data_IF_244574976054
#
_entry.id   IF_244574976054
#
_cell.length_a   1.000
_cell.length_b   1.000
_cell.length_c   1.000
_cell.angle_alpha   90.00
_cell.angle_beta   90.00
_cell.angle_gamma   90.00
#
_symmetry.space_group_name_H-M   'P 1'
#
loop_
_entity.id
_entity.type
_entity.pdbx_description
1 polymer ?
#
# COMPACT_ATOMS: atom_id res chain seq x y z
N UNK A 1 -41.69 31.61 -5.02
CA UNK A 1 -40.94 32.52 -4.85
C UNK A 1 -40.48 32.97 -3.51
N UNK A 2 -39.57 32.60 -2.91
CA UNK A 2 -38.91 32.72 -1.43
C UNK A 2 -37.50 33.38 -1.39
N UNK A 3 -37.26 34.61 -0.95
CA UNK A 3 -36.09 34.82 -1.03
C UNK A 3 -35.03 34.46 -0.30
N UNK A 4 -33.84 34.33 -0.72
CA UNK A 4 -32.58 33.67 -0.42
C UNK A 4 -31.82 35.21 0.20
N UNK A 5 -31.41 34.74 1.49
CA UNK A 5 -29.97 35.59 2.20
C UNK A 5 -28.87 34.42 2.13
N UNK A 6 -27.59 34.73 1.10
CA UNK A 6 -26.70 36.34 1.35
C UNK A 6 -25.48 35.89 1.81
N UNK A 7 -24.54 35.37 1.31
CA UNK A 7 -23.05 34.99 1.07
C UNK A 7 -22.44 35.50 1.90
N UNK A 8 -21.70 35.37 2.79
CA UNK A 8 -20.81 36.21 3.89
C UNK A 8 -19.53 35.87 4.05
N UNK A 9 -18.67 36.01 3.08
CA UNK A 9 -17.25 35.84 2.57
C UNK A 9 -16.59 36.61 3.44
N UNK A 10 -15.30 35.90 4.78
CA UNK A 10 -14.47 36.07 5.14
C UNK A 10 -13.30 36.22 4.83
N UNK A 11 -12.87 37.39 4.42
CA UNK A 11 -11.48 37.63 4.67
C UNK A 11 -10.07 36.94 5.72
N UNK A 12 -9.73 36.13 5.27
CA UNK A 12 -8.18 35.62 6.21
C UNK A 12 -7.24 36.64 5.98
N UNK A 13 -6.80 37.25 6.87
CA UNK A 13 -5.84 38.12 6.37
C UNK A 13 -4.28 37.49 6.83
N UNK A 14 -3.47 37.82 5.95
CA UNK A 14 -2.35 36.77 6.22
C UNK A 14 -1.21 37.99 6.79
N UNK A 15 -0.61 38.00 7.87
CA UNK A 15 0.71 38.65 9.00
C UNK A 15 1.74 37.90 8.39
N UNK A 16 2.45 39.10 7.50
CA UNK A 16 3.76 39.11 7.15
C UNK A 16 4.70 39.61 8.33
N UNK A 17 5.43 38.47 8.71
CA UNK A 17 6.54 39.04 9.55
C UNK A 17 8.18 39.66 9.03
N UNK A 18 8.44 40.98 8.99
CA UNK A 18 9.53 41.40 8.57
C UNK A 18 10.45 41.15 9.52
N UNK A 19 11.69 40.68 9.34
CA UNK A 19 12.76 40.89 10.53
C UNK A 19 13.91 41.31 9.73
N UNK A 20 14.23 42.83 10.11
CA UNK A 20 15.11 43.55 9.29
C UNK A 20 16.02 43.83 10.95
N UNK A 21 17.21 42.90 10.80
CA UNK A 21 18.33 43.72 11.63
C UNK A 21 19.74 44.13 10.90
N UNK A 22 19.72 45.36 10.38
CA UNK A 22 20.77 46.19 10.52
C UNK A 22 21.75 46.71 11.50
N UNK A 23 22.97 46.33 11.02
CA UNK A 23 24.06 46.65 11.95
C UNK A 23 25.57 46.53 11.69
N UNK A 24 25.86 47.66 10.72
CA UNK A 24 27.30 48.20 10.64
C UNK A 24 28.30 48.31 11.41
N UNK A 25 29.85 47.95 11.49
CA UNK A 25 30.11 48.60 11.33
C UNK A 25 31.95 48.71 11.00
N UNK A 26 32.75 49.63 10.00
CA UNK A 26 33.75 49.20 9.24
C UNK A 26 34.86 49.07 10.07
N UNK A 27 35.84 49.05 9.53
CA UNK A 27 37.32 49.05 9.52
C UNK A 27 38.68 48.76 8.64
N UNK A 28 39.19 49.15 7.85
CA UNK A 28 40.50 49.39 7.55
C UNK A 28 41.39 48.39 6.74
N UNK A 29 42.05 48.21 5.93
CA UNK A 29 42.96 47.92 4.92
C UNK A 29 44.33 47.17 5.91
N UNK A 30 45.13 46.08 6.11
CA UNK A 30 46.34 46.47 5.53
C UNK A 30 47.04 44.92 4.76
N UNK A 31 48.26 44.92 4.22
CA UNK A 31 49.05 44.19 3.53
C UNK A 31 49.28 42.84 4.22
N UNK A 32 49.93 41.87 3.64
CA UNK A 32 51.21 41.15 3.56
C UNK A 32 51.25 40.55 5.01
N UNK A 33 51.68 39.02 4.95
CA UNK A 33 53.05 38.62 5.20
C UNK A 33 53.03 36.97 5.98
N UNK A 34 53.52 36.20 5.75
CA UNK A 34 53.55 34.83 5.61
C UNK A 34 53.39 34.49 7.33
N UNK A 35 52.79 33.05 7.50
CA UNK A 35 52.71 31.90 9.13
C UNK A 35 51.84 30.76 8.87
N UNK A 36 52.97 30.06 8.76
CA UNK A 36 52.74 28.93 8.76
C UNK A 36 52.28 28.37 10.69
N UNK A 37 51.11 27.53 10.23
CA UNK A 37 50.57 26.81 11.61
C UNK A 37 49.14 25.53 11.54
N UNK A 38 49.53 24.28 11.12
CA UNK A 38 48.55 23.12 11.03
C UNK A 38 47.15 22.88 11.82
N UNK A 39 46.42 23.21 11.28
CA UNK A 39 45.19 22.76 12.08
C UNK A 39 44.35 21.52 10.91
N UNK A 40 44.40 20.18 11.55
CA UNK A 40 43.32 19.30 11.53
C UNK A 40 42.60 18.88 10.42
N UNK A 41 42.38 18.30 9.73
CA UNK A 41 41.57 17.90 8.62
C UNK A 41 40.71 16.67 9.63
N UNK A 42 39.76 17.35 9.42
CA UNK A 42 38.49 16.62 9.93
C UNK A 42 38.22 15.39 9.48
N UNK A 43 38.81 14.43 8.82
CA UNK A 43 38.08 13.50 8.23
C UNK A 43 36.97 12.79 8.80
N UNK A 44 35.74 13.49 8.27
CA UNK A 44 34.43 13.09 8.18
C UNK A 44 34.19 11.20 7.31
N UNK A 45 34.24 10.39 8.14
CA UNK A 45 34.41 8.79 7.41
C UNK A 45 32.65 9.17 7.20
N UNK A 46 32.44 8.42 6.29
CA UNK A 46 31.12 8.23 6.07
C UNK A 46 30.32 6.99 6.71
N UNK A 47 30.11 6.75 7.92
CA UNK A 47 29.51 5.42 8.48
C UNK A 47 28.30 4.95 7.59
N UNK A 48 28.98 4.12 6.50
CA UNK A 48 28.08 3.48 5.63
C UNK A 48 28.43 2.03 6.00
N UNK A 49 27.03 1.93 6.77
CA UNK A 49 27.07 0.12 7.57
C UNK A 49 26.84 -0.68 6.09
N UNK A 50 27.78 -0.74 5.91
CA UNK A 50 28.11 -1.95 4.58
C UNK A 50 26.90 -3.09 4.46
N UNK A 51 26.11 -3.27 3.81
CA UNK A 51 25.09 -3.90 3.83
C UNK A 51 25.91 -4.93 2.83
N UNK A 52 26.17 -6.07 3.70
CA UNK A 52 27.38 -7.40 3.07
C UNK A 52 26.58 -7.82 1.68
N UNK A 53 27.25 -7.41 0.43
CA UNK A 53 26.54 -7.62 -1.35
C UNK A 53 26.54 -9.60 -1.07
N UNK A 54 25.59 -9.51 -1.26
CA UNK A 54 25.05 -10.66 -1.57
C UNK A 54 25.63 -11.09 -3.08
N UNK A 55 26.24 -12.73 -3.00
CA UNK A 55 26.71 -13.03 -4.45
C UNK A 55 25.96 -13.14 -5.69
N UNK A 56 26.41 -12.60 -6.26
CA UNK A 56 25.18 -12.49 -7.81
C UNK A 56 25.34 -13.85 -8.15
N UNK A 57 24.53 -14.16 -9.26
CA UNK A 57 24.23 -15.55 -10.00
C UNK A 57 24.72 -15.02 -11.46
N UNK A 58 25.52 -15.76 -11.91
CA UNK A 58 26.34 -15.58 -12.92
C UNK A 58 25.23 -15.70 -14.15
N UNK A 59 25.36 -14.79 -15.23
CA UNK A 59 24.17 -15.44 -16.23
C UNK A 59 22.42 -14.94 -15.76
N UNK A 60 22.30 -13.92 -14.73
CA UNK A 60 21.17 -14.21 -14.31
C UNK A 60 20.76 -12.61 -13.11
N UNK A 61 19.75 -12.05 -13.28
CA UNK A 61 19.42 -10.75 -12.49
C UNK A 61 17.99 -11.05 -11.89
N UNK A 62 17.21 -10.48 -10.81
CA UNK A 62 15.78 -10.33 -10.73
C UNK A 62 15.56 -9.59 -9.70
N UNK A 63 14.53 -8.79 -10.40
CA UNK A 63 13.95 -8.26 -9.34
C UNK A 63 12.58 -8.18 -9.06
N UNK A 64 12.00 -7.58 -7.79
CA UNK A 64 10.78 -7.68 -7.10
C UNK A 64 9.83 -6.80 -8.13
N UNK A 65 8.23 -7.12 -8.85
CA UNK A 65 7.78 -6.41 -9.05
C UNK A 65 6.53 -6.68 -8.32
N UNK A 66 5.06 -5.61 -8.87
CA UNK A 66 3.59 -6.19 -8.08
C UNK A 66 3.18 -5.28 -9.24
N UNK A 67 2.72 -6.17 -10.10
CA UNK A 67 1.33 -5.85 -10.79
C UNK A 67 0.13 -5.73 -10.22
N UNK A 68 -0.66 -4.79 -10.38
CA UNK A 68 -2.03 -4.51 -10.72
C UNK A 68 -3.27 -5.72 -10.34
N UNK A 69 -2.83 -6.76 -11.03
CA UNK A 69 -3.23 -7.96 -10.79
C UNK A 69 -2.69 -9.05 -9.57
N UNK A 70 -1.99 -8.52 -9.41
CA UNK A 70 -1.04 -9.42 -7.93
C UNK A 70 -1.84 -9.01 -6.95
N UNK A 71 -1.77 -7.49 -6.50
CA UNK A 71 -2.85 -6.99 -5.54
C UNK A 71 -4.32 -7.36 -5.71
N UNK A 72 -5.26 -8.01 -6.61
CA UNK A 72 -6.57 -8.27 -7.09
C UNK A 72 -6.08 -9.40 -6.28
N UNK A 73 -5.48 -10.53 -6.70
CA UNK A 73 -5.28 -11.81 -6.58
C UNK A 73 -5.06 -11.83 -4.76
N UNK A 74 -3.93 -11.30 -4.29
CA UNK A 74 -3.50 -11.30 -2.80
C UNK A 74 -1.99 -12.57 -2.98
N UNK A 75 -1.78 -12.31 -2.08
CA UNK A 75 -0.60 -13.59 -1.63
C UNK A 75 0.19 -13.82 -2.42
N UNK A 76 0.69 -12.49 -3.70
CA UNK A 76 1.73 -12.87 -4.75
C UNK A 76 2.48 -11.57 -5.33
N UNK A 77 3.24 -11.60 -5.49
CA UNK A 77 4.37 -10.69 -6.77
C UNK A 77 4.49 -11.23 -8.19
N UNK A 78 5.54 -10.74 -8.61
CA UNK A 78 5.82 -11.23 -10.22
C UNK A 78 7.82 -11.05 -9.62
N UNK A 79 8.19 -12.21 -9.69
CA UNK A 79 10.04 -12.30 -9.87
C UNK A 79 10.11 -11.88 -11.29
N UNK A 80 10.75 -10.95 -11.63
CA UNK A 80 11.20 -10.47 -12.89
C UNK A 80 12.60 -11.27 -12.99
N UNK A 81 12.60 -12.16 -14.02
CA UNK A 81 14.28 -12.59 -14.24
C UNK A 81 14.68 -12.14 -15.75
N UNK A 82 15.64 -11.99 -15.62
CA UNK A 82 16.53 -11.57 -17.05
C UNK A 82 17.58 -12.71 -16.99
N UNK A 83 17.91 -13.10 -18.67
CA UNK A 83 19.10 -13.69 -18.59
C UNK A 83 19.96 -12.87 -18.96
N UNK A 84 21.10 -12.58 -18.26
CA UNK A 84 22.17 -11.98 -18.85
C UNK A 84 23.52 -12.41 -19.31
N UNK A 85 23.26 -13.72 -19.46
CA UNK A 85 24.56 -14.81 -19.84
C UNK A 85 24.39 -14.90 -21.70
N UNK A 86 25.05 -15.72 -22.34
CA UNK A 86 25.05 -16.19 -23.45
C UNK A 86 24.42 -17.40 -24.15
N UNK A 87 23.80 -18.21 -22.85
CA UNK A 87 23.14 -19.46 -23.04
C UNK A 87 21.48 -19.34 -22.72
N UNK A 88 20.75 -20.49 -23.12
CA UNK A 88 19.46 -20.17 -22.44
C UNK A 88 19.62 -21.10 -21.11
N UNK A 89 18.46 -20.87 -20.34
CA UNK A 89 18.23 -21.60 -19.70
C UNK A 89 16.62 -22.05 -19.13
N UNK A 90 15.79 -23.05 -18.43
CA UNK A 90 14.99 -22.87 -17.97
C UNK A 90 14.59 -23.02 -16.54
N UNK A 91 13.86 -22.30 -15.72
CA UNK A 91 13.03 -21.96 -14.74
C UNK A 91 11.37 -23.11 -14.68
N UNK A 92 11.83 -24.14 -13.49
CA UNK A 92 10.95 -24.84 -13.58
C UNK A 92 9.95 -24.58 -12.77
N UNK A 93 10.38 -24.04 -11.45
CA UNK A 93 10.26 -23.30 -10.28
C UNK A 93 10.07 -22.28 -9.52
N UNK A 94 9.86 -21.60 -8.97
CA UNK A 94 9.92 -20.38 -8.08
C UNK A 94 9.55 -20.10 -6.50
N UNK A 95 10.26 -19.68 -5.42
CA UNK A 95 9.49 -19.71 -4.47
C UNK A 95 10.61 -18.16 -3.67
N UNK A 96 10.22 -17.51 -2.77
CA UNK A 96 10.56 -16.35 -2.08
C UNK A 96 11.74 -17.04 -1.09
N UNK A 97 12.42 -16.48 -0.96
CA UNK A 97 13.41 -16.99 0.13
C UNK A 97 13.51 -15.50 0.98
N UNK A 98 13.20 -14.96 1.80
CA UNK A 98 13.14 -13.84 2.69
C UNK A 98 13.27 -14.09 4.39
N UNK A 99 13.52 -13.58 4.87
CA UNK A 99 13.66 -13.97 6.84
C UNK A 99 12.15 -13.52 7.09
N UNK A 100 12.03 -12.46 6.32
CA UNK A 100 10.61 -11.82 6.28
C UNK A 100 9.32 -12.29 6.61
N UNK A 101 9.32 -13.13 6.14
CA UNK A 101 8.12 -14.29 5.45
C UNK A 101 8.17 -15.87 5.43
N UNK A 102 7.15 -16.68 6.29
CA UNK A 102 7.63 -17.86 6.23
C UNK A 102 7.85 -18.48 4.47
N UNK A 103 8.35 -19.49 4.88
CA UNK A 103 9.32 -20.37 3.52
C UNK A 103 8.02 -20.75 2.97
N UNK A 104 7.54 -21.07 1.72
CA UNK A 104 6.93 -21.68 0.77
C UNK A 104 6.91 -23.06 0.38
N UNK A 105 6.63 -23.76 0.04
CA UNK A 105 7.36 -24.83 -0.76
C UNK A 105 7.72 -23.82 -2.36
N UNK A 106 8.47 -24.55 -3.11
CA UNK A 106 8.65 -24.21 -4.63
C UNK A 106 7.04 -24.15 -5.26
N UNK A 107 6.60 -23.27 -6.30
CA UNK A 107 5.68 -23.35 -6.67
C UNK A 107 5.93 -23.38 -8.28
N UNK A 108 5.44 -24.85 -8.99
CA UNK A 108 6.00 -25.17 -10.29
C UNK A 108 5.72 -23.75 -11.52
N UNK A 109 6.10 -23.03 -11.90
CA UNK A 109 6.75 -22.01 -13.22
C UNK A 109 7.44 -22.93 -14.48
N UNK A 110 6.51 -22.90 -15.01
CA UNK A 110 7.54 -23.32 -16.59
C UNK A 110 8.04 -22.23 -17.61
N UNK A 111 8.89 -21.58 -17.56
CA UNK A 111 9.63 -20.27 -18.73
C UNK A 111 10.82 -20.70 -18.85
N UNK A 112 11.36 -20.65 -20.57
CA UNK A 112 12.49 -21.00 -20.92
C UNK A 112 13.03 -18.93 -21.43
N UNK A 113 13.95 -19.06 -21.02
CA UNK A 113 14.79 -17.71 -20.96
C UNK A 113 16.10 -17.66 -22.12
N UNK A 114 15.68 -17.77 -23.02
CA UNK A 114 16.83 -17.54 -24.07
C UNK A 114 17.68 -15.89 -23.83
N UNK A 115 18.96 -15.38 -24.16
CA UNK A 115 19.97 -14.46 -23.81
C UNK A 115 19.37 -13.27 -24.32
N UNK A 116 19.34 -12.70 -23.34
CA UNK A 116 18.64 -11.26 -23.26
C UNK A 116 16.99 -11.27 -23.11
N UNK A 117 16.25 -12.43 -22.64
CA UNK A 117 14.88 -12.68 -22.28
C UNK A 117 14.55 -12.14 -20.45
N UNK A 118 13.11 -11.41 -20.80
CA UNK A 118 13.12 -10.94 -19.62
C UNK A 118 11.66 -11.35 -19.31
N UNK A 119 11.34 -12.10 -18.27
CA UNK A 119 10.12 -12.64 -18.02
C UNK A 119 10.05 -12.81 -16.57
N UNK A 120 8.25 -12.34 -16.58
CA UNK A 120 7.67 -11.95 -14.93
C UNK A 120 7.24 -13.58 -14.34
N UNK A 121 7.41 -14.26 -13.69
CA UNK A 121 6.87 -15.22 -12.89
C UNK A 121 5.96 -14.85 -11.97
N UNK A 122 4.75 -15.48 -11.43
CA UNK A 122 3.73 -15.19 -10.80
C UNK A 122 4.47 -15.81 -9.24
N UNK A 123 5.02 -15.19 -8.15
CA UNK A 123 5.76 -15.72 -7.22
C UNK A 123 4.91 -15.86 -6.08
N UNK A 124 4.71 -16.96 -4.92
CA UNK A 124 3.55 -16.46 -3.89
C UNK A 124 4.65 -16.03 -2.69
N UNK A 125 4.18 -15.48 -1.46
CA UNK A 125 4.57 -15.43 -0.45
C UNK A 125 4.00 -16.19 0.88
N UNK A 126 4.74 -16.17 1.83
CA UNK A 126 4.21 -17.18 2.91
C UNK A 126 3.61 -15.67 3.93
N UNK A 127 3.03 -16.22 5.11
CA UNK A 127 2.85 -15.51 6.18
C UNK A 127 4.09 -14.79 6.31
N UNK A 128 3.41 -13.45 6.48
CA UNK A 128 4.73 -12.45 7.05
C UNK A 128 4.92 -12.35 8.34
N UNK A 129 6.11 -12.32 8.75
CA UNK A 129 6.71 -12.34 10.15
C UNK A 129 6.89 -11.16 10.92
N UNK A 130 5.51 -11.01 11.37
CA UNK A 130 5.63 -8.88 12.18
C UNK A 130 6.54 -9.19 13.64
N UNK A 131 7.00 -10.42 13.50
CA UNK A 131 7.88 -10.51 15.16
C UNK A 131 8.90 -8.85 15.24
N UNK A 132 9.00 -8.12 15.93
CA UNK A 132 10.18 -6.71 16.32
C UNK A 132 11.63 -7.32 15.86
N UNK A 133 11.84 -6.34 14.55
CA UNK A 133 13.51 -6.37 14.70
C UNK A 133 13.30 -7.56 13.47
N UNK A 134 12.67 -8.51 12.94
CA UNK A 134 13.17 -9.53 12.13
C UNK A 134 13.25 -8.63 10.58
N UNK A 135 14.14 -8.77 10.09
CA UNK A 135 14.72 -8.20 8.64
C UNK A 135 14.57 -8.82 7.39
N UNK A 136 13.75 -8.05 6.86
CA UNK A 136 13.06 -8.68 5.61
C UNK A 136 14.19 -8.81 4.21
N UNK A 137 15.44 -8.58 4.36
CA UNK A 137 16.63 -8.31 3.82
C UNK A 137 17.36 -9.69 4.56
N UNK A 138 18.43 -10.00 3.61
CA UNK A 138 18.29 -10.34 1.97
C UNK A 138 17.08 -11.16 1.78
N UNK A 139 16.61 -10.63 0.81
CA UNK A 139 15.84 -11.38 -0.04
C UNK A 139 16.01 -11.93 -1.76
N UNK A 140 15.51 -13.21 -1.98
CA UNK A 140 16.54 -13.94 -2.67
C UNK A 140 14.64 -14.83 -3.52
N UNK A 141 15.08 -14.99 -5.17
CA UNK A 141 14.31 -15.58 -5.71
C UNK A 141 15.05 -16.68 -5.43
N UNK A 142 14.53 -18.12 -4.67
CA UNK A 142 14.76 -19.57 -4.80
C UNK A 142 14.18 -19.98 -6.05
N UNK A 143 15.06 -20.27 -7.03
CA UNK A 143 14.67 -21.39 -8.55
C UNK A 143 15.31 -22.61 -8.75
N UNK A 144 14.72 -23.55 -9.22
CA UNK A 144 14.63 -24.43 -10.05
C UNK A 144 14.57 -24.32 -11.53
N UNK A 145 16.37 -24.38 -11.91
CA UNK A 145 16.58 -24.16 -13.15
C UNK A 145 17.16 -25.38 -13.67
N UNK A 146 17.17 -25.75 -15.12
CA UNK A 146 17.42 -26.71 -16.09
C UNK A 146 18.16 -25.52 -17.48
N UNK A 147 19.59 -26.31 -17.18
CA UNK A 147 20.78 -25.82 -18.13
C UNK A 147 20.86 -26.31 -19.44
N UNK A 148 21.07 -26.00 -20.64
CA UNK A 148 21.47 -26.49 -21.68
C UNK A 148 21.82 -27.78 -21.90
N UNK A 149 22.39 -28.58 -20.90
CA UNK A 149 22.72 -29.89 -21.12
C UNK A 149 22.07 -30.82 -20.13
N UNK A 150 20.91 -30.41 -20.34
CA UNK A 150 19.89 -30.39 -19.37
C UNK A 150 20.05 -31.04 -17.31
N UNK A 151 21.36 -30.13 -16.83
CA UNK A 151 21.18 -30.29 -15.75
C UNK A 151 20.35 -29.47 -15.13
N UNK A 152 19.97 -29.98 -13.70
CA UNK A 152 18.71 -29.53 -12.76
C UNK A 152 19.51 -28.72 -11.66
N UNK A 153 19.57 -27.72 -11.52
CA UNK A 153 20.31 -26.78 -10.52
C UNK A 153 18.92 -25.85 -9.43
N UNK A 154 19.22 -25.58 -7.74
CA UNK A 154 18.56 -24.88 -7.64
C UNK A 154 19.58 -23.93 -7.39
N UNK A 155 19.31 -22.92 -7.35
CA UNK A 155 19.74 -21.05 -7.58
C UNK A 155 19.23 -20.29 -6.85
N UNK A 156 20.25 -19.44 -6.01
CA UNK A 156 18.99 -18.51 -4.83
C UNK A 156 19.93 -16.96 -5.50
N UNK A 157 18.75 -16.51 -6.52
CA UNK A 157 19.66 -15.10 -7.33
C UNK A 157 18.69 -13.91 -5.98
N UNK A 158 19.35 -12.98 -5.49
CA UNK A 158 19.14 -12.13 -5.03
C UNK A 158 17.93 -11.21 -5.73
N UNK A 159 17.37 -10.62 -5.22
CA UNK A 159 16.24 -10.25 -5.44
C UNK A 159 16.60 -8.49 -5.16
N UNK A 160 16.98 -7.78 -6.21
CA UNK A 160 17.24 -6.46 -6.54
C UNK A 160 15.50 -5.74 -5.68
N UNK A 161 15.95 -4.45 -5.14
CA UNK A 161 15.30 -3.32 -4.28
C UNK A 161 15.00 -2.45 -5.19
N UNK A 162 14.39 -2.02 -6.41
CA UNK A 162 14.78 -0.63 -6.91
C UNK A 162 13.30 -0.17 -6.29
N UNK A 163 12.65 -0.68 -6.05
CA UNK A 163 11.52 -0.17 -5.68
C UNK A 163 10.56 -0.55 -3.83
N UNK A 164 11.41 -1.32 -3.26
CA UNK A 164 10.93 -1.76 -1.67
C UNK A 164 9.86 -3.05 -1.83
N UNK A 165 9.93 -3.83 -3.09
CA UNK A 165 8.35 -3.93 -2.74
C UNK A 165 8.38 -4.99 -1.93
N UNK A 166 9.56 -5.84 -1.36
CA UNK A 166 8.92 -6.73 -0.53
C UNK A 166 9.25 -6.63 0.55
N UNK A 167 9.51 -5.53 1.46
CA UNK A 167 9.53 -4.59 2.47
C UNK A 167 8.13 -3.52 2.34
N UNK A 168 7.76 -3.50 1.34
CA UNK A 168 6.45 -2.87 1.40
C UNK A 168 5.10 -3.59 1.54
N UNK A 169 5.48 -4.92 0.88
CA UNK A 169 4.21 -6.05 1.14
C UNK A 169 4.75 -6.18 2.76
N UNK A 170 5.75 -6.44 3.07
CA UNK A 170 5.76 -7.14 4.35
C UNK A 170 5.17 -5.74 5.56
N UNK A 171 5.62 -4.55 5.14
CA UNK A 171 4.87 -3.59 6.15
C UNK A 171 3.23 -3.44 6.02
N UNK A 172 3.01 -3.67 4.61
CA UNK A 172 1.43 -3.76 4.08
C UNK A 172 0.83 -5.48 5.31
N UNK A 173 1.34 -6.22 5.42
CA UNK A 173 1.28 -7.69 5.63
C UNK A 173 0.81 -7.17 7.08
N UNK A 174 2.03 -6.91 7.62
CA UNK A 174 2.34 -6.60 9.52
C UNK A 174 1.28 -5.60 9.97
N UNK A 175 1.09 -4.20 9.46
CA UNK A 175 0.12 -3.49 9.66
C UNK A 175 -1.41 -3.74 9.55
N UNK A 176 -1.76 -4.48 8.65
CA UNK A 176 -3.16 -5.43 8.54
C UNK A 176 -2.82 -6.71 9.71
N UNK A 177 -2.18 -7.38 10.01
CA UNK A 177 -2.10 -7.63 11.40
C UNK A 177 -2.12 -6.87 12.71
N UNK A 178 -1.55 -6.10 12.79
CA UNK A 178 -1.46 -5.25 13.85
C UNK A 178 -3.11 -4.45 14.05
N UNK A 179 -3.77 -3.73 13.05
CA UNK A 179 -4.97 -3.56 13.13
C UNK A 179 -6.00 -4.35 12.64
N UNK A 180 -5.93 -5.57 12.75
CA UNK A 180 -7.00 -6.66 12.96
C UNK A 180 -7.13 -7.03 14.70
N UNK A 181 -5.50 -6.73 15.35
CA UNK A 181 -5.91 -6.97 16.70
C UNK A 181 -6.30 -5.91 17.56
N UNK A 182 -5.75 -4.69 16.74
CA UNK A 182 -6.57 -3.45 17.84
C UNK A 182 -7.70 -2.94 17.14
N UNK A 183 -8.32 -3.64 16.34
CA UNK A 183 -10.01 -3.28 16.01
C UNK A 183 -10.38 -4.49 14.90
N UNK A 184 -11.53 -5.22 15.48
CA UNK A 184 -12.49 -5.35 14.49
C UNK A 184 -13.03 -4.83 13.50
N UNK A 185 -12.94 -4.53 12.21
CA UNK A 185 -14.10 -3.63 11.14
C UNK A 185 -14.95 -5.07 10.22
N UNK A 186 -16.48 -4.59 10.36
CA UNK A 186 -16.82 -5.52 9.89
C UNK A 186 -18.10 -4.64 8.83
N UNK A 187 -18.53 -4.87 7.50
CA UNK A 187 -19.53 -4.40 6.91
C UNK A 187 -20.68 -4.96 7.04
N UNK A 188 -21.86 -4.29 7.82
CA UNK A 188 -23.18 -5.17 8.12
C UNK A 188 -24.05 -5.35 6.71
N UNK A 189 -25.37 -5.73 6.54
CA UNK A 189 -25.66 -6.05 5.58
C UNK A 189 -26.57 -4.73 4.74
N UNK A 190 -26.74 -4.81 3.64
CA UNK A 190 -26.61 -4.01 2.38
C UNK A 190 -28.67 -3.90 2.43
N UNK A 191 -29.25 -2.71 2.54
CA UNK A 191 -30.76 -2.20 2.53
C UNK A 191 -30.67 -1.54 1.47
N UNK A 192 -31.51 -1.75 0.75
CA UNK A 192 -31.86 -0.94 -0.94
C UNK A 192 -32.45 0.53 -0.38
N UNK A 193 -32.63 1.62 -0.57
CA UNK A 193 -32.63 3.04 -0.22
C UNK A 193 -32.82 3.75 -1.59
N UNK A 194 -33.55 4.98 -1.82
CA UNK A 194 -33.31 5.94 -2.35
C UNK A 194 -32.99 7.25 -1.68
N UNK A 195 -31.43 7.92 -2.34
CA UNK A 195 -31.44 9.13 -1.95
C UNK A 195 -31.31 9.83 -3.25
N UNK A 196 -31.67 11.28 -3.59
CA UNK A 196 -31.54 12.20 -4.30
C UNK A 196 -32.09 11.91 -5.58
N UNK A 197 -33.85 10.91 -5.32
CA UNK A 197 -34.10 10.19 -6.38
C UNK A 197 -33.25 8.97 -7.16
N UNK A 198 -32.13 8.39 -6.68
CA UNK A 198 -31.38 7.41 -7.36
C UNK A 198 -31.40 6.76 -6.64
N UNK A 199 -31.03 5.27 -6.87
CA UNK A 199 -31.01 3.95 -5.73
C UNK A 199 -29.70 4.20 -5.03
N UNK A 200 -29.81 3.87 -4.03
CA UNK A 200 -28.81 3.78 -3.12
C UNK A 200 -28.41 1.99 -2.08
N UNK A 201 -27.69 1.90 -1.63
CA UNK A 201 -27.35 0.90 -0.60
C UNK A 201 -27.21 1.45 1.22
N UNK A 202 -27.93 1.24 1.72
CA UNK A 202 -27.53 1.72 3.22
C UNK A 202 -26.91 0.41 3.98
N UNK A 203 -25.88 0.37 4.75
CA UNK A 203 -25.51 -0.01 5.68
C UNK A 203 -24.64 0.22 6.78
N UNK A 204 -24.36 -0.21 7.66
CA UNK A 204 -23.49 0.21 9.35
C UNK A 204 -22.25 -0.55 8.81
N UNK A 205 -20.63 0.34 9.28
CA UNK A 205 -19.45 -0.31 9.60
C UNK A 205 -19.27 -0.43 11.14
N UNK A 206 -19.72 -1.89 11.75
CA UNK A 206 -19.35 -2.10 12.73
C UNK A 206 -18.09 -1.96 13.21
N UNK A 207 -17.31 -1.12 14.13
CA UNK A 207 -15.94 -1.07 15.17
C UNK A 207 -16.12 -2.06 16.24
N UNK A 208 -15.49 -2.85 16.34
CA UNK A 208 -15.35 -3.71 18.06
C UNK A 208 -13.78 -3.39 18.23
N UNK A 209 -13.84 -2.90 19.72
CA UNK A 209 -12.49 -3.15 20.29
C UNK A 209 -11.92 -4.20 20.29
N UNK A 210 -10.86 -4.00 19.81
CA UNK A 210 -9.30 -5.20 19.84
C UNK A 210 -8.86 -4.94 21.34
N UNK A 211 -7.71 -5.01 20.87
CA UNK A 211 -6.66 -4.92 22.36
C UNK A 211 -6.02 -3.47 22.44
N UNK A 212 -6.66 -2.39 21.67
CA UNK A 212 -6.43 -1.21 22.16
C UNK A 212 -7.43 -0.29 23.16
N UNK A 213 -6.28 0.01 23.55
CA UNK A 213 -7.17 1.32 24.98
C UNK A 213 -7.66 3.04 24.29
N UNK A 214 -7.43 2.94 23.47
CA UNK A 214 -6.85 4.31 22.77
C UNK A 214 -8.18 4.56 22.08
N UNK A 215 -8.71 5.86 22.25
CA UNK A 215 -10.02 6.28 21.05
C UNK A 215 -9.70 6.19 19.53
N UNK A 216 -11.15 5.17 18.42
CA UNK A 216 -10.33 4.66 17.37
C UNK A 216 -11.50 5.62 16.55
N UNK A 217 -11.40 6.37 15.61
CA UNK A 217 -11.72 6.74 15.02
C UNK A 217 -11.87 5.95 13.64
N UNK A 218 -13.07 6.62 12.72
CA UNK A 218 -13.12 5.83 11.40
C UNK A 218 -13.01 7.25 10.49
N UNK A 219 -11.93 7.38 9.99
CA UNK A 219 -10.98 8.76 9.42
C UNK A 219 -11.37 9.06 8.56
N UNK A 220 -11.77 7.52 7.03
CA UNK A 220 -11.83 7.76 5.68
C UNK A 220 -12.39 6.38 5.00
N UNK A 221 -13.59 6.56 4.51
CA UNK A 221 -13.86 5.53 3.66
C UNK A 221 -13.77 5.82 2.47
N UNK A 222 -13.43 4.88 1.14
CA UNK A 222 -12.92 4.95 -0.16
C UNK A 222 -13.68 3.89 -0.61
N UNK A 223 -14.29 4.08 -1.95
CA UNK A 223 -14.62 3.54 -2.68
C UNK A 223 -14.13 2.48 -3.66
N UNK A 224 -14.52 2.02 -5.05
CA UNK A 224 -13.97 1.41 -5.77
C UNK A 224 -14.29 1.93 -7.16
N UNK A 225 -14.07 1.54 -8.62
CA UNK A 225 -14.12 2.78 -9.56
C UNK A 225 -15.75 2.21 -10.06
N UNK A 226 -16.53 1.44 -9.27
CA UNK A 226 -17.97 0.93 -9.97
C UNK A 226 -18.75 1.42 -8.88
N UNK A 227 -17.97 1.70 -7.18
CA UNK A 227 -18.79 2.14 -6.02
C UNK A 227 -18.21 3.32 -5.26
N UNK A 228 -19.09 4.09 -5.13
CA UNK A 228 -18.67 4.76 -4.02
C UNK A 228 -19.38 4.47 -3.40
N UNK A 229 -18.71 4.77 -1.33
CA UNK A 229 -18.81 4.82 -0.24
C UNK A 229 -18.24 5.97 0.49
N UNK A 230 -19.33 6.15 1.28
CA UNK A 230 -19.43 7.34 2.19
C UNK A 230 -19.81 7.07 3.47
N UNK A 231 -20.09 7.93 4.77
CA UNK A 231 -21.09 8.48 5.85
C UNK A 231 -22.29 8.52 5.61
N UNK A 232 -22.97 8.15 5.53
CA UNK A 232 -24.75 8.41 5.34
C UNK A 232 -24.77 9.87 5.77
N UNK A 233 -24.41 10.66 6.77
CA UNK A 233 -24.66 11.55 7.12
C UNK A 233 -22.65 12.15 7.05
N UNK A 234 -22.69 14.01 6.91
CA UNK A 234 -21.41 14.61 6.93
C UNK A 234 -21.28 14.40 8.24
N UNK A 235 -20.01 13.96 8.54
CA UNK A 235 -19.30 13.76 9.80
C UNK A 235 -18.12 14.66 9.99
N UNK A 236 -17.76 15.60 10.73
CA UNK A 236 -16.90 16.50 10.88
C UNK A 236 -17.30 16.87 12.18
N UNK A 237 -16.08 16.08 13.59
CA UNK A 237 -15.31 15.35 13.81
C UNK A 237 -15.97 13.71 12.88
N UNK A 238 -15.26 13.35 12.34
CA UNK A 238 -15.31 11.84 12.03
C UNK A 238 -16.03 10.53 13.27
N UNK A 239 -16.47 9.92 12.76
CA UNK A 239 -17.32 8.99 13.82
C UNK A 239 -16.48 8.61 14.43
N UNK A 240 -16.19 8.35 15.70
CA UNK A 240 -14.71 7.89 16.98
C UNK A 240 -16.14 6.80 17.90
N UNK A 241 -15.42 5.75 18.40
CA UNK A 241 -15.91 4.87 19.56
C UNK A 241 -15.04 5.67 20.41
N UNK A 242 -15.11 5.93 21.54
CA UNK A 242 -14.51 6.36 22.99
C UNK A 242 -13.89 5.18 23.84
N UNK A 243 -13.05 5.49 24.57
CA UNK A 243 -12.11 4.61 24.88
C UNK A 243 -12.96 3.28 26.08
N UNK A 244 -13.94 3.95 26.73
CA UNK A 244 -15.19 3.32 27.51
C UNK A 244 -15.85 2.19 26.52
N UNK A 245 -15.63 2.57 25.32
CA UNK A 245 -17.00 1.58 24.34
C UNK A 245 -16.42 0.63 23.99
N UNK A 246 -17.38 -0.60 23.87
CA UNK A 246 -16.47 -1.92 22.72
C UNK A 246 -17.02 -1.96 21.73
N UNK A 247 -18.26 -1.30 21.05
CA UNK A 247 -18.53 -1.27 19.96
C UNK A 247 -18.84 0.10 19.54
N UNK A 248 -18.51 0.43 18.02
CA UNK A 248 -19.76 1.52 17.39
C UNK A 248 -19.76 1.03 15.72
N UNK A 249 -21.00 1.26 15.80
CA UNK A 249 -21.72 0.94 14.29
C UNK A 249 -21.81 2.42 13.69
N UNK A 250 -20.99 2.84 12.50
CA UNK A 250 -21.17 4.01 11.48
C UNK A 250 -22.52 3.81 10.27
N UNK A 251 -23.26 4.31 10.18
CA UNK A 251 -23.74 4.37 9.26
C UNK A 251 -23.10 4.90 7.81
N UNK A 252 -23.42 4.01 6.20
CA UNK A 252 -22.77 4.41 5.29
C UNK A 252 -23.56 4.28 4.15
N UNK A 253 -23.59 4.61 3.20
CA UNK A 253 -24.05 4.88 1.82
C UNK A 253 -23.01 4.28 0.61
N UNK A 254 -23.71 3.72 -0.15
CA UNK A 254 -22.71 3.06 -1.30
C UNK A 254 -23.81 3.51 -1.86
N UNK A 255 -23.04 3.77 -3.62
CA UNK A 255 -24.08 3.99 -4.72
C UNK A 255 -22.97 3.78 -5.61
N UNK A 256 -23.51 4.17 -6.63
CA UNK A 256 -22.45 3.45 -8.07
C UNK A 256 -22.13 4.89 -8.34
N UNK A 257 -20.78 4.63 -8.61
CA UNK A 257 -19.75 5.88 -9.40
C UNK A 257 -20.54 6.32 -10.79
N UNK A 258 -20.03 7.77 -11.25
CA UNK A 258 -20.86 8.31 -12.71
C UNK A 258 -20.03 7.42 -13.38
N UNK A 259 -19.20 6.81 -13.74
CA UNK A 259 -19.00 5.61 -15.01
C UNK A 259 -19.30 4.23 -14.25
N UNK A 260 -19.67 3.99 -13.52
CA UNK A 260 -19.56 2.67 -13.28
C UNK A 260 -20.95 1.55 -13.80
N UNK A 261 -21.81 2.62 -14.74
CA UNK A 261 -22.69 2.01 -15.63
C UNK A 261 -21.90 1.94 -16.80
N UNK A 262 -20.98 2.16 -17.60
CA UNK A 262 -20.23 2.05 -18.65
C UNK A 262 -19.70 0.65 -18.87
N UNK A 263 -19.74 0.21 -20.07
CA UNK A 263 -19.14 -1.68 -20.49
C UNK A 263 -18.31 -1.72 -20.14
N UNK A 264 -17.12 -0.94 -19.94
CA UNK A 264 -15.56 -1.04 -20.10
C UNK A 264 -15.47 -1.20 -18.66
N UNK A 265 -16.31 0.16 -17.88
CA UNK A 265 -15.89 0.07 -16.34
C UNK A 265 -16.32 -1.25 -15.69
N UNK A 266 -17.26 -1.82 -16.11
CA UNK A 266 -17.60 -3.07 -15.89
C UNK A 266 -16.96 -4.43 -16.20
N UNK A 267 -16.22 -4.11 -17.24
CA UNK A 267 -15.50 -5.28 -17.62
C UNK A 267 -14.09 -5.34 -17.04
N UNK A 268 -14.12 -4.44 -16.84
CA UNK A 268 -12.29 -4.24 -17.03
C UNK A 268 -12.31 -3.82 -15.43
N UNK A 269 -13.15 -3.58 -14.91
CA UNK A 269 -12.64 -3.68 -13.17
C UNK A 269 -11.90 -4.80 -12.68
N UNK A 270 -11.06 -4.90 -11.63
CA UNK A 270 -10.61 -5.87 -11.42
C UNK A 270 -10.83 -6.37 -9.79
N UNK A 271 -11.48 -5.48 -9.62
CA UNK A 271 -11.44 -5.50 -7.67
C UNK A 271 -13.03 -4.59 -8.07
N UNK A 272 -13.45 -4.47 -7.73
CA UNK A 272 -15.13 -3.91 -7.92
C UNK A 272 -15.34 -3.92 -6.54
N UNK A 273 -15.45 -4.69 -5.27
CA UNK A 273 -15.96 -4.40 -4.14
C UNK A 273 -14.35 -4.49 -2.98
N UNK A 274 -13.12 -4.30 -3.43
CA UNK A 274 -12.23 -3.56 -2.45
C UNK A 274 -12.53 -1.92 -2.29
N UNK A 275 -13.13 -2.05 -0.62
CA UNK A 275 -13.29 -0.44 -0.02
C UNK A 275 -12.42 -0.57 1.26
N UNK A 276 -11.35 0.16 0.62
CA UNK A 276 -10.53 1.20 1.76
C UNK A 276 -11.53 1.66 2.72
N UNK A 277 -10.69 1.45 3.86
CA UNK A 277 -11.04 2.57 5.05
C UNK A 277 -9.52 2.78 5.93
N UNK A 278 -9.93 3.99 6.72
CA UNK A 278 -8.79 4.49 7.71
C UNK A 278 -9.13 4.79 8.70
N UNK A 279 -8.78 4.27 10.04
CA UNK A 279 -8.78 4.05 11.67
C UNK A 279 -7.95 5.36 11.91
N UNK A 280 -8.33 6.30 12.18
CA UNK A 280 -7.07 6.78 13.50
C UNK A 280 -6.95 5.81 14.91
N UNK A 281 -5.59 5.86 15.60
CA UNK A 281 -6.17 5.51 17.18
C UNK A 281 -5.40 7.31 17.64
N UNK A 282 -6.35 7.76 18.64
CA UNK A 282 -6.30 9.06 18.81
C UNK A 282 -5.82 9.63 18.08
N UNK A 283 -5.13 11.06 17.89
CA UNK A 283 -4.45 11.76 16.67
C UNK A 283 -3.42 11.37 16.29
N UNK A 284 -3.29 10.05 16.14
CA UNK A 284 -2.27 9.29 15.12
C UNK A 284 -2.28 9.15 13.99
N UNK A 285 -1.53 8.80 13.40
CA UNK A 285 -1.20 8.55 11.75
C UNK A 285 -2.44 7.53 11.10
N UNK A 286 -3.42 7.83 10.09
CA UNK A 286 -4.13 7.20 9.38
C UNK A 286 -4.08 5.46 9.00
N UNK A 287 -4.18 4.30 9.75
CA UNK A 287 -3.87 3.28 9.83
C UNK A 287 -4.95 2.45 8.36
N UNK A 288 -4.41 1.60 7.23
CA UNK A 288 -5.21 1.61 6.38
C UNK A 288 -5.71 -0.04 6.58
N UNK A 289 -6.99 -0.33 6.16
CA UNK A 289 -7.38 -1.84 6.19
C UNK A 289 -7.95 -1.78 4.77
N UNK A 290 -8.56 -3.04 4.77
CA UNK A 290 -9.84 -3.42 3.25
C UNK A 290 -10.99 -3.77 3.95
N UNK A 291 -12.07 -3.34 3.80
CA UNK A 291 -13.58 -3.66 4.12
C UNK A 291 -13.21 -5.36 3.70
N UNK A 292 -13.95 -6.53 4.42
CA UNK A 292 -14.00 -7.60 3.88
C UNK A 292 -15.85 -7.90 3.38
N UNK A 293 -15.70 -8.23 2.19
CA UNK A 293 -17.07 -8.10 1.56
C UNK A 293 -17.30 -9.80 0.95
N UNK A 294 -18.50 -10.03 1.68
CA UNK A 294 -19.23 -11.55 1.92
C UNK A 294 -19.56 -11.52 0.58
N UNK A 295 -19.58 -12.53 0.26
CA UNK A 295 -20.18 -13.66 -1.10
C UNK A 295 -21.69 -12.90 -1.15
N UNK A 296 -22.55 -13.30 -0.19
CA UNK A 296 -23.76 -12.62 0.04
C UNK A 296 -23.71 -11.14 -0.36
N UNK A 297 -22.99 -10.31 0.32
CA UNK A 297 -22.77 -9.10 -0.20
C UNK A 297 -22.37 -8.31 -1.29
N UNK A 298 -21.59 -9.63 -2.04
CA UNK A 298 -20.99 -9.44 -3.78
C UNK A 298 -21.86 -9.22 -4.28
N UNK A 299 -23.04 -10.32 -4.13
CA UNK A 299 -24.53 -10.86 -4.64
C UNK A 299 -25.56 -9.58 -4.72
N UNK A 300 -25.54 -9.02 -3.53
CA UNK A 300 -26.20 -7.60 -3.39
C UNK A 300 -25.70 -6.61 -4.28
N UNK A 301 -24.25 -6.50 -4.34
CA UNK A 301 -23.93 -4.86 -4.77
C UNK A 301 -23.91 -5.59 -6.21
N UNK A 302 -23.77 -6.61 -7.06
CA UNK A 302 -24.02 -7.16 -8.46
C UNK A 302 -25.43 -6.77 -8.24
N UNK A 303 -26.79 -7.50 -8.24
CA UNK A 303 -27.66 -6.86 -8.02
C UNK A 303 -28.55 -5.30 -8.16
N UNK A 304 -27.59 -4.77 -6.73
CA UNK A 304 -27.73 -3.33 -7.24
C UNK A 304 -26.86 -2.68 -8.60
N UNK A 305 -25.90 -3.15 -9.50
CA UNK A 305 -25.70 -2.48 -10.23
C UNK A 305 -26.45 -2.60 -11.40
N UNK A 306 -27.14 -3.79 -11.56
CA UNK A 306 -28.52 -3.90 -12.24
C UNK A 306 -29.15 -3.27 -12.19
N UNK A 307 -30.28 -2.71 -10.72
CA UNK A 307 -31.09 -1.48 -10.61
C UNK A 307 -30.69 -0.34 -11.09
N UNK A 308 -29.51 -0.27 -10.55
CA UNK A 308 -28.75 1.28 -10.66
C UNK A 308 -28.68 1.69 -12.09
N UNK A 309 -27.93 0.95 -12.65
CA UNK A 309 -27.95 0.62 -14.68
C UNK A 309 -29.04 0.94 -15.27
N UNK A 310 -30.31 0.11 -15.03
CA UNK A 310 -31.25 0.21 -15.54
C UNK A 310 -32.26 1.45 -15.45
N UNK A 311 -32.19 2.30 -14.59
CA UNK A 311 -32.49 3.80 -14.33
C UNK A 311 -31.52 4.98 -14.60
N UNK A 312 -30.11 4.54 -15.17
CA UNK A 312 -29.05 5.82 -15.76
C UNK A 312 -29.27 5.92 -17.04
#
# INVERSE_FOLDING_TARGET
MRRVPGLALRRLVVLAVVVVLSGCASGTDSTETAGSTAALSAESAPSVTARLATPAVPGMTAVAVRLRTDVAVGGQFQTRITNTGSEPFSVLAVSLDSPGFERLPFDPQSATYNPGATIDLPTRYGTANCADGVPVDPAFAALQVQRPDGKLEEVRVPLAAPDDIIDRIHAEECNAVALAAAVGVSLGAFTPAVRDGRPVLRAGILLTRGDSDEEIALFELRGSVVFDVSFAEEADPPPAMATDEDELEVPVVLRMTGRGCDAHVLGETKQPFLFPYFVTFDAGDPQYGVLDVSPEQRDALWSYVEVACAEA
#
